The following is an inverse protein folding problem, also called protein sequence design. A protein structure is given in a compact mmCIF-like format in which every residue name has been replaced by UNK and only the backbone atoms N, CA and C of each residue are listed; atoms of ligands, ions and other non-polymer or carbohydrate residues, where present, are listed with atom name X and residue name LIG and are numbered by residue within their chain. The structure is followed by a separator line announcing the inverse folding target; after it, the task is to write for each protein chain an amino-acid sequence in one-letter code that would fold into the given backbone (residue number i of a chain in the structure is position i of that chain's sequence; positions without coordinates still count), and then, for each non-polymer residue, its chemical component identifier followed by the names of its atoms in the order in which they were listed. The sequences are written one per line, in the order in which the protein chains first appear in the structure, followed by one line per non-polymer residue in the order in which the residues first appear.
data_IF_269913395873
#
_entry.id   IF_269913395873
#
_cell.length_a   1.000
_cell.length_b   1.000
_cell.length_c   1.000
_cell.angle_alpha   90.00
_cell.angle_beta   90.00
_cell.angle_gamma   90.00
#
_symmetry.space_group_name_H-M   'P 1'
#
loop_
_entity.id
_entity.type
_entity.pdbx_description
1 polymer ?
#
# COMPACT_ATOMS: atom_id res chain seq x y z
N UNK A 1 -14.42 -7.17 16.81
CA UNK A 1 -13.31 -7.33 16.72
C UNK A 1 -11.83 -6.97 17.39
N UNK A 2 -10.84 -6.86 18.00
CA UNK A 2 -10.66 -6.11 18.88
C UNK A 2 -8.73 -6.00 18.48
N UNK A 3 -7.98 -4.63 18.42
CA UNK A 3 -7.24 -5.12 18.10
C UNK A 3 -5.37 -4.80 19.39
N UNK A 4 -4.43 -4.71 19.08
CA UNK A 4 -3.40 -4.33 19.87
C UNK A 4 -2.06 -3.74 19.18
N UNK A 5 -1.29 -3.07 20.12
CA UNK A 5 -0.14 -2.67 19.73
C UNK A 5 0.92 -3.60 19.12
N UNK A 6 1.34 -4.06 17.94
CA UNK A 6 2.98 -4.90 18.00
C UNK A 6 3.76 -4.67 19.27
N UNK A 7 4.10 -3.47 19.83
CA UNK A 7 4.77 -3.23 21.68
C UNK A 7 3.95 -2.95 22.68
N UNK A 8 3.00 -3.42 22.39
CA UNK A 8 2.37 -3.91 23.82
C UNK A 8 1.38 -2.77 24.28
N UNK A 9 1.51 -0.84 24.17
CA UNK A 9 1.20 -0.18 24.79
C UNK A 9 -0.31 -0.19 24.54
N UNK A 10 -0.92 0.21 23.66
CA UNK A 10 -2.38 0.08 23.46
C UNK A 10 -3.22 -1.33 23.50
N UNK A 11 -3.74 -1.74 24.21
CA UNK A 11 -4.91 -3.01 23.71
C UNK A 11 -6.13 -2.72 24.16
N UNK A 12 -6.69 -4.12 23.25
CA UNK A 12 -8.80 -4.26 23.19
C UNK A 12 -9.07 -2.68 22.53
N UNK A 13 -8.42 -2.47 21.54
CA UNK A 13 -9.09 -0.97 21.07
C UNK A 13 -10.14 -1.46 20.05
N UNK A 14 -11.02 -0.80 19.69
CA UNK A 14 -12.07 -1.10 18.69
C UNK A 14 -11.42 -0.78 17.32
N UNK A 15 -12.17 -1.41 16.07
CA UNK A 15 -11.59 -0.75 14.89
C UNK A 15 -11.54 1.13 14.44
N UNK A 16 -12.69 1.73 15.13
CA UNK A 16 -12.63 3.21 14.79
C UNK A 16 -11.62 4.11 15.44
N UNK A 17 -11.28 3.18 16.90
CA UNK A 17 -9.87 3.73 17.68
C UNK A 17 -8.31 3.48 16.67
N UNK A 18 -8.34 2.71 16.02
CA UNK A 18 -7.48 1.86 15.30
C UNK A 18 -7.17 2.75 13.91
N UNK A 19 -8.29 3.46 13.44
CA UNK A 19 -8.37 3.89 12.11
C UNK A 19 -7.91 5.56 12.23
N UNK A 20 -8.06 6.06 13.19
CA UNK A 20 -7.96 7.41 13.64
C UNK A 20 -6.79 7.80 14.17
N UNK A 21 -6.27 6.91 14.61
CA UNK A 21 -4.75 6.77 15.52
C UNK A 21 -3.96 6.53 14.44
N UNK A 22 -4.08 5.40 13.65
CA UNK A 22 -2.98 5.27 12.52
C UNK A 22 -2.00 4.29 13.26
N UNK A 23 -1.03 4.88 14.43
CA UNK A 23 0.14 4.59 14.87
C UNK A 23 -0.21 4.44 16.35
N UNK A 24 0.22 3.29 16.83
CA UNK A 24 0.00 3.42 18.53
C UNK A 24 0.85 4.04 19.21
N UNK A 25 0.62 4.44 20.46
CA UNK A 25 1.17 5.37 21.34
C UNK A 25 2.49 5.37 21.49
N UNK A 26 2.70 3.95 21.73
CA UNK A 26 4.39 3.43 21.33
C UNK A 26 5.22 3.15 20.27
N UNK A 27 4.12 3.99 19.45
CA UNK A 27 5.23 4.00 17.97
C UNK A 27 4.85 2.69 17.28
N UNK A 28 4.73 1.39 17.90
CA UNK A 28 3.83 0.17 17.30
C UNK A 28 3.08 0.28 16.41
N UNK A 29 2.60 -0.86 15.48
CA UNK A 29 1.55 -0.89 14.32
C UNK A 29 0.75 -1.56 15.23
N UNK A 30 -0.73 -1.30 14.64
CA UNK A 30 -2.06 -1.96 15.09
C UNK A 30 -2.31 -3.40 14.45
N UNK A 31 -2.56 -4.71 14.81
CA UNK A 31 -2.48 -5.56 14.35
C UNK A 31 -3.93 -5.87 15.58
N UNK A 32 -5.36 -7.15 14.68
CA UNK A 32 -6.02 -7.63 15.32
C UNK A 32 -5.84 -8.92 16.52
N UNK A 33 -6.32 -8.55 17.37
CA UNK A 33 -6.07 -10.03 18.41
C UNK A 33 -5.85 -11.46 17.96
N UNK A 34 -7.34 -11.37 17.11
CA UNK A 34 -7.31 -13.16 16.11
C UNK A 34 -7.39 -12.66 15.00
N UNK A 35 -7.12 -13.68 13.88
CA UNK A 35 -6.96 -13.44 12.37
C UNK A 35 -8.72 -14.33 12.14
N UNK A 36 -9.82 -13.34 11.50
CA UNK A 36 -10.90 -13.79 11.11
C UNK A 36 -11.16 -15.14 10.41
N UNK A 37 -11.19 -16.39 10.42
CA UNK A 37 -11.41 -17.09 9.42
C UNK A 37 -12.33 -17.40 8.76
N UNK A 38 -12.34 -17.69 7.15
CA UNK A 38 -13.15 -17.29 6.11
C UNK A 38 -13.23 -18.70 5.55
N UNK A 39 -14.27 -19.56 5.16
CA UNK A 39 -14.89 -20.42 4.30
C UNK A 39 -14.80 -20.33 3.10
N UNK A 40 -13.53 -20.68 2.50
CA UNK A 40 -13.11 -20.50 1.04
C UNK A 40 -13.86 -20.99 -0.08
N UNK A 41 -14.61 -22.34 0.17
CA UNK A 41 -15.67 -23.26 -0.37
C UNK A 41 -17.07 -22.15 -0.56
N UNK A 42 -17.11 -21.33 0.07
CA UNK A 42 -18.55 -20.48 0.45
C UNK A 42 -18.11 -19.27 -0.18
N UNK A 43 -17.10 -18.95 0.01
CA UNK A 43 -16.71 -17.71 -0.64
C UNK A 43 -16.88 -17.77 -2.27
N UNK A 44 -16.08 -19.00 -3.05
CA UNK A 44 -16.42 -19.04 -3.94
C UNK A 44 -17.83 -18.91 -4.88
N UNK A 45 -18.54 -18.72 -4.10
CA UNK A 45 -20.35 -19.03 -4.38
C UNK A 45 -20.29 -17.34 -4.81
N UNK A 46 -19.54 -16.63 -4.30
CA UNK A 46 -19.77 -15.02 -4.36
C UNK A 46 -18.77 -14.43 -5.61
N UNK A 47 -19.01 -14.24 -6.83
CA UNK A 47 -18.91 -13.79 -8.14
C UNK A 47 -18.67 -12.39 -7.91
N UNK A 48 -19.51 -11.47 -7.05
CA UNK A 48 -19.07 -9.83 -7.59
C UNK A 48 -17.99 -9.59 -6.13
N UNK A 49 -17.19 -8.83 -6.70
CA UNK A 49 -16.39 -8.41 -5.95
C UNK A 49 -16.74 -7.17 -4.78
N UNK A 50 -17.91 -6.59 -5.00
CA UNK A 50 -18.61 -5.65 -3.36
C UNK A 50 -18.89 -6.75 -2.91
N UNK A 51 -19.79 -7.83 -2.74
CA UNK A 51 -19.87 -8.55 -1.83
C UNK A 51 -18.89 -9.79 -1.31
N UNK A 52 -18.20 -9.83 -2.28
CA UNK A 52 -16.72 -10.38 -1.53
C UNK A 52 -15.75 -9.56 -0.29
N UNK A 53 -15.96 -8.25 -0.74
CA UNK A 53 -15.57 -7.35 -0.08
C UNK A 53 -16.05 -7.16 1.44
N UNK A 54 -16.98 -7.05 1.40
CA UNK A 54 -18.30 -7.18 2.43
C UNK A 54 -17.93 -8.25 3.42
N UNK A 55 -17.94 -9.70 2.91
CA UNK A 55 -17.56 -10.87 3.35
C UNK A 55 -16.29 -10.54 3.96
N UNK A 56 -15.32 -10.25 3.55
CA UNK A 56 -13.46 -10.22 3.96
C UNK A 56 -13.55 -9.00 4.99
N UNK A 57 -14.12 -8.38 4.79
CA UNK A 57 -13.60 -6.83 5.99
C UNK A 57 -14.83 -6.80 6.99
N UNK A 58 -15.91 -7.21 6.88
CA UNK A 58 -17.17 -7.23 7.64
C UNK A 58 -16.46 -7.42 9.37
N UNK A 59 -15.73 -8.76 9.30
CA UNK A 59 -15.31 -9.47 10.19
C UNK A 59 -14.34 -8.56 11.40
N UNK A 60 -13.43 -7.76 10.49
CA UNK A 60 -12.15 -6.54 10.92
C UNK A 60 -13.67 -5.53 11.99
N UNK A 61 -14.41 -5.19 11.15
CA UNK A 61 -15.37 -4.16 11.77
C UNK A 61 -16.75 -4.73 12.52
N UNK A 62 -16.28 -5.51 12.87
CA UNK A 62 -17.94 -5.66 13.59
C UNK A 62 -18.18 -5.47 14.40
N UNK A 63 -19.17 -4.49 14.94
CA UNK A 63 -19.67 -3.53 15.92
C UNK A 63 -19.85 -2.61 15.87
N UNK A 64 -18.59 -1.90 14.45
CA UNK A 64 -18.01 -0.56 14.66
C UNK A 64 -19.65 -0.33 13.47
N UNK A 65 -19.73 -0.65 12.72
CA UNK A 65 -20.68 -0.43 11.41
C UNK A 65 -21.66 -1.17 11.50
N UNK A 66 -23.01 -0.92 11.45
CA UNK A 66 -24.01 -1.09 10.12
C UNK A 66 -23.71 -2.18 9.80
N UNK A 67 -23.93 -3.16 8.81
CA UNK A 67 -24.26 -3.91 7.77
C UNK A 67 -24.50 -3.25 6.84
N UNK A 68 -25.86 -2.80 6.68
CA UNK A 68 -26.47 -1.45 5.20
C UNK A 68 -25.47 -1.02 5.09
N UNK A 69 -24.72 -0.16 5.86
CA UNK A 69 -24.11 0.96 5.69
C UNK A 69 -22.75 0.57 5.64
N UNK A 70 -22.35 -0.34 5.95
CA UNK A 70 -20.84 -1.22 5.24
C UNK A 70 -21.13 -1.60 3.86
N UNK A 71 -21.86 -1.88 3.47
CA UNK A 71 -22.40 -2.56 2.36
C UNK A 71 -22.26 -1.29 1.23
N UNK A 72 -22.84 0.07 1.62
CA UNK A 72 -23.26 1.33 0.46
C UNK A 72 -21.78 1.95 1.09
N UNK A 73 -20.92 1.72 1.88
CA UNK A 73 -19.42 2.43 1.60
C UNK A 73 -18.71 1.79 0.66
N UNK A 74 -18.47 0.35 1.10
CA UNK A 74 -18.27 -0.12 -0.38
C UNK A 74 -18.64 -0.34 -1.90
N UNK A 75 -19.99 -0.43 -2.05
CA UNK A 75 -20.30 -0.05 -3.32
C UNK A 75 -20.18 1.55 -3.91
N UNK A 76 -20.21 2.68 -2.51
CA UNK A 76 -19.87 4.13 -2.96
C UNK A 76 -18.12 4.14 -3.35
N UNK A 77 -17.68 3.45 -2.71
CA UNK A 77 -16.26 3.24 -2.63
C UNK A 77 -15.62 3.01 -3.88
N UNK A 78 -16.08 1.80 -4.59
CA UNK A 78 -15.50 1.16 -5.85
C UNK A 78 -16.31 1.44 -7.40
N UNK A 79 -17.32 2.23 -7.09
CA UNK A 79 -17.73 2.59 -8.02
C UNK A 79 -17.66 3.64 -9.00
N UNK A 80 -16.38 4.36 -8.75
CA UNK A 80 -15.21 5.13 -9.32
C UNK A 80 -13.96 4.74 -9.85
N UNK A 81 -13.97 3.02 -10.09
CA UNK A 81 -13.40 2.22 -10.88
C UNK A 81 -13.39 2.22 -12.49
N UNK A 82 -12.93 2.84 -13.54
CA UNK A 82 -13.01 3.53 -14.23
C UNK A 82 -13.80 1.98 -15.63
N UNK A 83 -13.08 0.87 -15.02
CA UNK A 83 -13.36 -0.46 -16.62
C UNK A 83 -14.55 -0.94 -15.66
N UNK A 84 -15.17 -2.11 -16.31
CA UNK A 84 -15.97 -2.83 -16.46
C UNK A 84 -15.72 -4.28 -15.68
N UNK A 85 -14.32 -4.48 -15.19
CA UNK A 85 -14.36 -4.83 -13.79
C UNK A 85 -13.57 -4.00 -13.09
N UNK A 86 -13.54 -3.91 -11.28
CA UNK A 86 -12.70 -3.68 -10.86
C UNK A 86 -11.25 -3.97 -10.65
N UNK A 87 -11.30 -5.00 -11.02
CA UNK A 87 -10.02 -5.78 -11.20
C UNK A 87 -9.94 -6.47 -12.42
N UNK A 88 -9.14 -6.41 -13.45
CA UNK A 88 -8.46 -7.20 -14.29
C UNK A 88 -7.54 -8.06 -14.49
N UNK A 89 -7.26 -9.29 -15.11
CA UNK A 89 -6.16 -10.26 -15.14
C UNK A 89 -5.94 -10.12 -16.78
N UNK A 90 -4.31 -10.30 -16.76
CA UNK A 90 -3.60 -10.75 -18.34
C UNK A 90 -2.83 -11.88 -17.93
N UNK A 91 -3.61 -12.65 -18.94
CA UNK A 91 -2.61 -13.53 -19.27
C UNK A 91 -1.58 -13.49 -19.68
N UNK A 92 -0.27 -14.38 -18.99
CA UNK A 92 0.81 -14.60 -20.35
C UNK A 92 1.56 -15.58 -20.02
N UNK A 93 1.22 -16.25 -19.95
CA UNK A 93 0.90 -17.85 -20.15
C UNK A 93 0.35 -18.71 -19.44
N UNK A 94 -0.20 -20.24 -19.61
CA UNK A 94 -1.02 -21.03 -18.86
C UNK A 94 -1.86 -20.19 -17.78
N UNK A 95 0.06 -20.54 -16.44
CA UNK A 95 -0.29 -20.84 -15.18
C UNK A 95 0.07 -19.56 -14.78
N UNK A 96 0.12 -18.44 -15.20
CA UNK A 96 1.21 -16.98 -15.27
C UNK A 96 0.20 -16.02 -15.95
N UNK A 97 -0.02 -15.13 -14.87
CA UNK A 97 -1.42 -13.80 -14.89
C UNK A 97 -0.89 -12.81 -13.80
N UNK A 98 -0.67 -11.56 -14.77
CA UNK A 98 -0.76 -10.65 -13.83
C UNK A 98 -2.01 -9.97 -13.73
N UNK A 99 -2.51 -9.26 -12.25
CA UNK A 99 -3.73 -8.95 -11.74
C UNK A 99 -3.57 -7.53 -11.53
N UNK A 100 -4.11 -6.81 -12.31
CA UNK A 100 -4.15 -5.56 -12.62
C UNK A 100 -4.99 -4.69 -11.71
N UNK A 101 -4.13 -4.51 -10.88
CA UNK A 101 -4.81 -3.22 -9.42
C UNK A 101 -4.71 -1.71 -9.90
N UNK A 102 -4.93 -1.58 -10.85
CA UNK A 102 -4.53 -0.03 -11.44
C UNK A 102 -5.90 0.48 -12.41
N UNK A 103 -7.21 -0.46 -12.01
CA UNK A 103 -8.43 0.20 -12.65
C UNK A 103 -8.85 1.04 -11.44
N UNK A 104 -8.49 1.32 -10.73
CA UNK A 104 -9.44 2.72 -10.23
C UNK A 104 -8.20 4.22 -10.66
N UNK A 105 -9.35 4.88 -9.93
CA UNK A 105 -8.87 6.46 -10.55
C UNK A 105 -8.27 7.23 -10.34
N UNK A 106 -6.97 6.75 -9.98
CA UNK A 106 -5.62 6.67 -9.91
C UNK A 106 -4.31 6.30 -10.44
N UNK A 107 -4.86 4.99 -11.10
CA UNK A 107 -3.90 4.08 -11.88
C UNK A 107 -3.15 3.53 -11.21
N UNK A 108 -3.28 3.07 -9.54
CA UNK A 108 -2.61 2.58 -8.81
C UNK A 108 -3.34 1.53 -7.61
N UNK A 109 -2.62 0.69 -7.59
CA UNK A 109 -3.21 -0.37 -6.44
C UNK A 109 -4.19 0.28 -5.13
N UNK A 110 -3.40 1.40 -4.46
CA UNK A 110 -3.51 2.39 -3.57
C UNK A 110 -4.82 2.98 -3.69
N UNK A 111 -5.30 2.63 -4.74
CA UNK A 111 -7.17 3.03 -4.85
C UNK A 111 -7.91 2.53 -4.32
N UNK A 112 -7.80 1.41 -3.79
CA UNK A 112 -8.57 -0.27 -3.38
C UNK A 112 -8.61 0.32 -1.71
N UNK A 113 -7.68 1.01 -1.28
CA UNK A 113 -7.62 1.41 0.25
C UNK A 113 -8.34 2.51 0.31
N UNK A 114 -7.97 3.75 -0.51
CA UNK A 114 -7.98 5.04 -0.03
C UNK A 114 -9.40 5.12 -0.55
N UNK A 115 -10.00 5.16 -1.51
CA UNK A 115 -11.27 5.32 -1.90
C UNK A 115 -12.28 4.26 -0.85
N UNK A 116 -11.85 3.31 -0.14
CA UNK A 116 -12.75 2.54 0.89
C UNK A 116 -12.91 2.95 2.17
N UNK A 117 -11.76 3.66 2.34
CA UNK A 117 -10.97 4.04 3.71
C UNK A 117 -11.46 5.70 3.91
N UNK A 118 -11.51 6.47 2.84
CA UNK A 118 -11.97 7.84 3.45
C UNK A 118 -13.23 7.89 3.89
N UNK A 119 -14.46 7.16 2.61
CA UNK A 119 -15.67 7.04 3.09
C UNK A 119 -16.33 6.54 4.42
N UNK A 120 -15.11 5.83 5.02
CA UNK A 120 -15.20 5.04 6.72
C UNK A 120 -14.96 6.20 7.63
N UNK A 121 -14.02 7.28 6.96
CA UNK A 121 -13.86 8.53 7.97
C UNK A 121 -14.58 9.19 8.19
N UNK A 122 -15.46 9.41 6.84
CA UNK A 122 -16.71 10.53 6.89
C UNK A 122 -17.98 9.50 7.63
N UNK A 123 -18.09 8.33 7.39
CA UNK A 123 -19.19 7.79 8.12
C UNK A 123 -18.58 8.12 10.10
N UNK A 124 -17.81 8.09 10.37
CA UNK A 124 -17.40 8.54 11.45
C UNK A 124 -17.51 9.78 12.08
N UNK A 125 -17.10 10.59 11.13
CA UNK A 125 -17.19 12.04 11.32
C UNK A 125 -18.58 12.69 11.20
N UNK A 126 -19.64 12.21 10.45
CA UNK A 126 -21.18 12.42 10.06
C UNK A 126 -21.76 13.47 11.25
N UNK A 127 -21.60 13.00 12.74
CA UNK A 127 -22.05 13.03 13.87
C UNK A 127 -21.31 14.39 14.29
N UNK A 128 -19.83 14.87 13.86
CA UNK A 128 -18.93 15.71 14.33
C UNK A 128 -19.35 16.64 13.69
N UNK A 129 -18.86 18.42 14.26
CA UNK A 129 -18.55 19.10 13.79
C UNK A 129 -17.31 19.81 13.13
N UNK A 130 -16.07 18.86 13.93
CA UNK A 130 -15.30 18.93 13.61
C UNK A 130 -14.52 18.50 12.57
N UNK A 131 -13.66 19.06 11.49
CA UNK A 131 -13.18 18.36 10.43
C UNK A 131 -12.01 17.53 10.77
N UNK A 132 -11.74 16.70 9.88
CA UNK A 132 -10.06 15.50 10.65
C UNK A 132 -9.14 16.17 9.43
N UNK A 133 -8.08 16.65 9.67
CA UNK A 133 -7.11 17.00 8.69
C UNK A 133 -6.00 15.71 8.93
N UNK A 134 -5.95 14.87 7.61
CA UNK A 134 -4.98 14.47 7.08
C UNK A 134 -3.31 14.60 6.49
N UNK A 135 -2.75 14.10 7.39
CA UNK A 135 -1.44 14.62 6.65
C UNK A 135 -0.95 13.00 6.35
N UNK A 136 -0.36 13.21 4.81
CA UNK A 136 0.28 12.27 4.30
C UNK A 136 1.94 12.41 3.66
N UNK A 137 2.99 11.74 3.84
CA UNK A 137 4.03 11.88 3.42
C UNK A 137 4.09 10.59 2.19
N UNK A 138 4.23 11.00 0.33
CA UNK A 138 3.74 10.36 -0.34
C UNK A 138 5.39 9.79 -1.16
N UNK A 139 5.66 9.32 -2.29
CA UNK A 139 6.46 8.68 -3.18
C UNK A 139 5.77 9.15 -4.55
N UNK A 140 4.95 9.30 -4.53
CA UNK A 140 3.64 9.83 -5.49
C UNK A 140 2.39 9.08 -5.97
N UNK A 141 1.83 7.78 -5.50
CA UNK A 141 1.03 7.15 -5.70
C UNK A 141 0.04 7.04 -4.58
N UNK A 142 0.46 7.16 -3.44
CA UNK A 142 -0.33 7.38 -2.48
C UNK A 142 -0.76 8.66 -1.75
N UNK A 143 0.01 9.56 -2.27
CA UNK A 143 -0.67 11.44 -2.60
C UNK A 143 -1.46 11.08 -3.47
N UNK A 144 -1.49 10.85 -4.83
CA UNK A 144 -2.04 10.71 -5.75
C UNK A 144 -3.98 10.13 -5.40
N UNK A 145 -3.22 8.91 -4.72
CA UNK A 145 -4.65 8.12 -4.11
C UNK A 145 -5.47 8.61 -3.40
N UNK A 146 -4.86 9.13 -2.18
CA UNK A 146 -5.35 10.05 -0.92
C UNK A 146 -5.64 11.21 -1.60
N UNK A 147 -5.48 12.37 -2.35
CA UNK A 147 -5.75 13.34 -2.95
C UNK A 147 -7.67 13.14 -3.67
N UNK A 148 -7.46 12.17 -4.39
CA UNK A 148 -8.32 11.77 -5.21
C UNK A 148 -9.50 11.23 -4.66
N UNK A 149 -9.40 10.68 -3.46
CA UNK A 149 -10.58 9.88 -2.72
C UNK A 149 -10.92 11.01 -1.67
N UNK A 150 -10.40 12.08 -0.82
CA UNK A 150 -10.38 13.07 -0.23
C UNK A 150 -11.44 14.84 -0.82
N UNK A 151 -11.18 14.04 -2.62
CA UNK A 151 -11.98 15.71 -3.10
C UNK A 151 -13.02 15.17 -2.47
N UNK A 152 -13.91 14.35 -2.15
CA UNK A 152 -15.42 14.22 -2.21
C UNK A 152 -15.85 14.07 -0.79
N UNK A 153 -14.97 14.07 -0.12
CA UNK A 153 -15.42 14.79 1.67
C UNK A 153 -15.52 16.40 1.55
N UNK A 154 -16.24 16.33 2.73
CA UNK A 154 -16.71 18.06 3.28
C UNK A 154 -15.91 17.84 4.83
N UNK A 155 -15.80 16.69 5.26
CA UNK A 155 -15.17 16.75 6.50
C UNK A 155 -14.01 16.37 6.39
N UNK A 156 -13.25 16.12 6.13
CA UNK A 156 -11.84 15.95 5.72
C UNK A 156 -10.92 16.41 4.91
N UNK A 157 -9.64 17.39 5.18
CA UNK A 157 -8.62 18.14 4.45
C UNK A 157 -7.53 16.73 4.60
N UNK A 158 -6.72 17.50 3.19
CA UNK A 158 -5.58 16.68 3.17
C UNK A 158 -4.44 17.65 3.37
N UNK A 159 -3.47 16.97 3.80
CA UNK A 159 -1.88 17.88 4.04
C UNK A 159 -1.09 17.20 2.95
N UNK A 160 -0.55 17.08 2.11
CA UNK A 160 0.34 16.08 1.04
C UNK A 160 1.40 16.42 0.81
N UNK A 161 2.40 15.76 1.69
CA UNK A 161 3.97 15.98 1.54
C UNK A 161 4.50 15.22 0.23
N UNK A 162 5.22 15.85 -0.85
CA UNK A 162 5.96 15.00 -1.70
C UNK A 162 7.43 15.55 -2.09
N UNK A 163 8.16 15.25 -2.02
CA UNK A 163 9.58 15.56 -2.52
C UNK A 163 9.98 15.57 -4.02
N UNK A 164 10.51 16.75 -3.84
CA UNK A 164 10.76 18.14 -4.93
C UNK A 164 11.66 16.99 -6.14
N UNK A 165 11.41 17.01 -6.92
CA UNK A 165 12.00 16.03 -8.20
C UNK A 165 11.89 14.74 -8.15
N UNK A 166 11.70 13.70 -7.38
CA UNK A 166 11.95 13.05 -6.85
C UNK A 166 10.23 11.73 -7.03
N UNK A 167 9.18 12.48 -7.42
CA UNK A 167 8.33 11.85 -8.37
C UNK A 167 8.02 11.47 -10.00
N UNK A 168 7.28 11.51 -10.42
CA UNK A 168 7.29 11.48 -11.59
C UNK A 168 6.28 12.54 -12.22
N UNK A 169 6.29 13.03 -13.50
CA UNK A 169 5.76 14.41 -13.73
C UNK A 169 4.08 14.23 -13.94
N UNK A 170 3.90 12.49 -14.07
CA UNK A 170 2.51 12.21 -14.12
C UNK A 170 1.62 12.09 -12.76
N UNK A 171 2.45 11.85 -11.49
CA UNK A 171 2.32 11.81 -10.20
C UNK A 171 2.01 12.95 -9.80
N UNK A 172 2.90 14.15 -9.76
CA UNK A 172 2.85 15.21 -9.40
C UNK A 172 1.60 16.03 -9.95
N UNK A 173 1.17 15.52 -11.37
CA UNK A 173 -0.11 16.67 -11.66
C UNK A 173 -1.18 15.79 -11.43
N UNK A 174 -1.14 14.49 -11.12
CA UNK A 174 -2.58 13.52 -10.03
C UNK A 174 -2.82 14.37 -8.71
N UNK A 175 -1.96 15.11 -8.13
CA UNK A 175 -1.99 15.65 -7.47
C UNK A 175 -2.18 17.10 -7.04
N UNK A 176 -1.17 17.82 -8.31
CA UNK A 176 -1.28 18.97 -7.80
C UNK A 176 -2.36 20.17 -8.94
N UNK A 177 -3.25 19.07 -10.04
CA UNK A 177 -4.04 19.86 -10.63
C UNK A 177 -5.60 19.47 -10.28
N UNK A 178 -5.50 18.88 -8.98
CA UNK A 178 -7.35 18.76 -8.13
C UNK A 178 -7.26 19.53 -7.63
N UNK A 179 -8.04 20.62 -7.44
CA UNK A 179 -8.49 21.51 -7.13
C UNK A 179 -9.98 21.32 -6.48
N UNK A 180 -9.41 21.69 -4.33
CA UNK A 180 -10.51 21.70 -3.48
C UNK A 180 -10.28 22.71 -2.33
N UNK A 181 -11.07 23.10 -1.97
CA UNK A 181 -10.71 23.92 -0.49
C UNK A 181 -9.93 22.63 0.48
N UNK A 182 -10.07 21.87 0.44
CA UNK A 182 -9.49 20.75 1.61
C UNK A 182 -8.32 20.12 0.83
N UNK A 183 -7.86 20.46 0.27
CA UNK A 183 -6.37 19.97 -1.15
C UNK A 183 -5.32 20.34 -0.95
N UNK A 184 -4.49 20.22 0.10
CA UNK A 184 -3.05 21.15 0.32
C UNK A 184 -2.01 20.07 -0.64
N UNK A 185 -1.33 20.28 -1.36
CA UNK A 185 -0.23 19.21 -1.75
C UNK A 185 1.18 20.17 -1.33
N UNK A 186 2.02 19.96 -1.17
CA UNK A 186 2.85 20.63 -0.15
C UNK A 186 4.29 19.90 -1.13
N UNK A 187 4.82 20.29 -1.81
CA UNK A 187 6.42 20.05 -2.61
C UNK A 187 7.95 20.43 -1.49
N UNK A 188 8.38 19.60 -0.91
CA UNK A 188 9.47 20.01 -0.03
C UNK A 188 10.45 19.52 -0.52
N UNK A 189 11.46 20.63 -0.65
CA UNK A 189 12.79 20.42 -1.19
C UNK A 189 13.81 19.49 -0.52
N UNK A 190 13.38 17.91 -0.70
CA UNK A 190 14.12 16.74 -0.08
C UNK A 190 13.70 15.67 -0.35
N UNK A 191 14.17 14.52 0.21
CA UNK A 191 14.11 13.27 0.18
C UNK A 191 12.87 12.96 0.84
N UNK A 192 12.13 11.95 0.13
CA UNK A 192 10.56 11.01 0.92
C UNK A 192 11.01 10.45 2.14
N UNK A 193 12.00 10.70 2.65
CA UNK A 193 12.44 10.44 4.50
C UNK A 193 12.24 11.38 5.07
N UNK A 194 12.71 13.01 4.28
CA UNK A 194 12.32 14.14 5.26
C UNK A 194 11.00 14.53 5.37
N UNK A 195 9.92 14.23 4.18
CA UNK A 195 8.67 14.24 4.43
C UNK A 195 7.92 13.43 5.17
N UNK A 196 8.28 12.25 5.59
CA UNK A 196 8.30 11.39 6.93
C UNK A 196 8.37 11.71 7.87
N UNK A 197 9.82 12.59 8.08
CA UNK A 197 10.05 12.82 9.33
C UNK A 197 9.33 13.97 10.11
N UNK A 198 9.08 15.16 8.76
CA UNK A 198 7.94 16.21 9.08
C UNK A 198 6.30 15.50 9.32
N UNK A 199 6.16 14.49 9.10
CA UNK A 199 4.93 13.87 9.38
C UNK A 199 4.88 12.85 10.78
N UNK A 200 5.98 12.29 11.26
CA UNK A 200 6.04 11.52 12.34
C UNK A 200 6.49 12.74 13.37
N UNK A 201 7.06 13.87 13.15
CA UNK A 201 7.42 14.69 14.24
C UNK A 201 5.83 15.60 14.72
N UNK A 202 4.83 16.18 13.39
CA UNK A 202 3.72 16.32 13.63
C UNK A 202 3.03 15.58 14.07
N UNK A 203 2.78 14.34 14.32
CA UNK A 203 1.90 13.36 15.27
C UNK A 203 2.17 12.92 16.51
N UNK A 204 3.57 12.97 16.41
CA UNK A 204 4.30 12.56 17.73
C UNK A 204 4.18 13.77 19.12
N UNK A 205 4.07 15.06 18.30
CA UNK A 205 3.29 16.50 18.97
C UNK A 205 1.88 16.04 19.48
N UNK A 206 1.63 15.71 20.56
CA UNK A 206 -0.11 15.67 20.88
C UNK A 206 -0.69 16.69 20.85
N UNK A 207 -0.05 18.00 21.36
CA UNK A 207 -0.35 18.92 21.71
C UNK A 207 -1.13 19.52 20.19
N UNK A 208 -0.02 19.46 18.98
CA UNK A 208 -0.55 19.98 18.07
C UNK A 208 -1.57 19.05 17.43
N UNK A 209 -1.03 17.61 17.04
CA UNK A 209 -2.21 16.29 17.06
C UNK A 209 -3.55 16.94 17.17
N UNK A 210 -3.63 16.99 18.56
CA UNK A 210 -5.08 16.79 18.98
C UNK A 210 -5.52 18.54 18.83
N UNK A 211 -5.05 19.54 18.84
CA UNK A 211 -5.61 21.09 19.04
C UNK A 211 -6.00 20.74 17.34
N UNK A 212 -5.46 20.21 16.50
CA UNK A 212 -5.71 20.44 14.80
C UNK A 212 -6.25 19.41 14.38
N UNK A 213 -6.80 18.16 14.88
CA UNK A 213 -7.52 16.92 14.72
C UNK A 213 -6.36 16.16 13.41
N UNK A 214 -5.60 15.87 13.64
CA UNK A 214 -4.31 15.49 12.97
C UNK A 214 -4.36 13.87 12.27
N UNK A 215 -4.66 13.31 11.59
CA UNK A 215 -4.15 11.78 11.46
C UNK A 215 -3.65 11.64 10.35
N UNK A 216 -2.90 10.31 10.04
CA UNK A 216 -2.72 9.87 9.17
C UNK A 216 -2.74 8.63 8.73
N UNK A 217 -2.54 8.45 6.94
CA UNK A 217 -3.44 7.44 6.26
C UNK A 217 -1.90 6.59 6.12
N UNK A 218 -0.86 6.83 6.14
CA UNK A 218 0.21 6.30 5.63
C UNK A 218 0.04 4.65 5.45
N UNK A 219 1.01 4.13 4.88
CA UNK A 219 1.07 2.70 4.54
C UNK A 219 1.07 2.06 5.64
N UNK A 220 1.18 2.33 7.30
CA UNK A 220 0.92 1.42 8.62
C UNK A 220 -0.17 0.98 8.56
N UNK A 221 -1.41 2.16 8.85
CA UNK A 221 -2.65 2.30 8.88
C UNK A 221 -2.79 0.79 8.29
N UNK A 222 -4.00 0.27 9.80
CA UNK A 222 -4.43 -1.10 9.15
C UNK A 222 -5.18 -1.35 8.06
N UNK A 223 -6.34 -0.40 8.29
CA UNK A 223 -7.34 0.05 7.38
C UNK A 223 -6.97 -0.33 5.85
N UNK A 224 -5.76 0.05 5.87
CA UNK A 224 -5.17 -0.16 4.38
C UNK A 224 -4.61 -1.64 3.97
N UNK A 225 -4.28 -2.23 5.14
CA UNK A 225 -3.59 -3.63 5.09
C UNK A 225 -5.20 -4.20 4.84
N UNK A 226 -6.47 -4.39 5.48
CA UNK A 226 -7.46 -4.94 5.54
C UNK A 226 -7.94 -4.69 4.26
N UNK A 227 -8.05 -3.97 3.24
CA UNK A 227 -8.41 -3.34 2.38
C UNK A 227 -7.60 -4.22 1.12
N UNK A 228 -6.63 -4.29 1.18
CA UNK A 228 -5.81 -4.94 0.19
C UNK A 228 -5.84 -6.44 0.47
N UNK A 229 -6.41 -7.19 1.41
CA UNK A 229 -6.96 -8.71 1.85
C UNK A 229 -7.69 -9.23 0.51
N UNK A 230 -8.85 -8.22 0.66
CA UNK A 230 -9.69 -8.91 -1.16
C UNK A 230 -9.39 -9.36 -2.30
N UNK A 231 -8.34 -8.58 -2.84
CA UNK A 231 -8.24 -9.05 -4.24
C UNK A 231 -7.26 -10.50 -4.04
N UNK A 232 -6.79 -10.75 -3.05
CA UNK A 232 -6.05 -12.31 -3.01
C UNK A 232 -6.99 -13.03 -2.98
N UNK A 233 -8.22 -12.86 -2.46
CA UNK A 233 -9.37 -13.93 -2.20
C UNK A 233 -9.44 -14.04 -3.84
N UNK A 234 -10.50 -12.59 -4.14
CA UNK A 234 -10.86 -12.34 -5.26
C UNK A 234 -10.20 -12.88 -6.61
N UNK A 235 -8.57 -13.07 -6.47
CA UNK A 235 -7.95 -13.07 -8.10
C UNK A 235 -7.99 -15.43 -8.07
N UNK A 236 -7.88 -15.30 -6.87
CA UNK A 236 -8.42 -17.51 -6.93
C UNK A 236 -9.97 -17.37 -7.07
N UNK A 237 -11.17 -16.97 -6.46
CA UNK A 237 -12.11 -16.77 -7.19
C UNK A 237 -12.72 -16.65 -8.46
N UNK A 238 -12.34 -15.38 -8.93
CA UNK A 238 -12.58 -15.26 -10.38
C UNK A 238 -12.08 -15.70 -11.15
N UNK A 239 -10.84 -16.67 -11.17
CA UNK A 239 -10.20 -17.49 -11.91
C UNK A 239 -10.56 -18.84 -11.90
N UNK A 240 -11.32 -19.14 -10.29
CA UNK A 240 -11.86 -20.63 -10.38
C UNK A 240 -10.88 -21.50 -9.98
N UNK A 241 -9.70 -20.98 -9.45
CA UNK A 241 -8.76 -21.69 -8.61
C UNK A 241 -9.39 -23.18 -7.45
N UNK A 242 -8.84 -24.11 -7.72
CA UNK A 242 -9.08 -24.79 -6.73
C UNK A 242 -8.32 -24.77 -5.36
N UNK A 243 -8.65 -25.53 -3.69
CA UNK A 243 -7.34 -25.62 -3.17
C UNK A 243 -6.65 -26.81 -3.45
N UNK A 244 -7.16 -27.04 -3.88
CA UNK A 244 -5.53 -28.63 -4.20
C UNK A 244 -4.50 -28.19 -5.32
N UNK A 245 -4.38 -26.77 -6.23
CA UNK A 245 -3.67 -26.46 -6.70
C UNK A 245 -2.48 -25.27 -5.94
N UNK A 246 -1.62 -25.36 -6.46
CA UNK A 246 -0.18 -24.62 -5.92
C UNK A 246 -0.24 -23.35 -6.60
N UNK A 247 -0.03 -22.39 -5.64
CA UNK A 247 -0.81 -21.23 -5.87
C UNK A 247 0.25 -19.66 -5.05
N UNK A 248 0.38 -19.37 -5.80
CA UNK A 248 1.78 -18.49 -5.54
C UNK A 248 1.75 -16.97 -5.82
N UNK A 249 2.09 -16.03 -5.17
CA UNK A 249 1.85 -14.38 -5.29
C UNK A 249 2.75 -13.83 -5.39
N UNK A 250 3.39 -12.99 -6.44
CA UNK A 250 4.70 -12.46 -6.33
C UNK A 250 4.02 -11.13 -6.28
N UNK A 251 4.75 -10.11 -5.24
CA UNK A 251 4.24 -8.77 -4.95
C UNK A 251 5.59 -8.09 -5.01
N UNK A 252 5.50 -6.77 -5.64
CA UNK A 252 6.10 -5.85 -5.64
C UNK A 252 6.36 -5.06 -4.39
N UNK A 253 7.59 -5.51 -3.50
CA UNK A 253 7.24 -4.94 -2.22
C UNK A 253 8.29 -3.85 -1.89
N UNK A 254 7.83 -2.83 -1.35
CA UNK A 254 8.54 -1.74 -0.60
C UNK A 254 7.95 -1.95 0.74
N UNK A 255 7.16 -0.94 1.00
CA UNK A 255 6.65 -0.94 2.79
C UNK A 255 6.22 -2.09 2.96
N UNK A 256 6.06 -3.37 2.68
CA UNK A 256 5.53 -4.76 3.20
C UNK A 256 4.07 -4.82 3.28
N UNK A 257 3.41 -3.66 3.02
CA UNK A 257 2.08 -3.62 3.35
C UNK A 257 1.24 -4.52 2.45
N UNK A 258 1.18 -4.72 0.95
CA UNK A 258 0.70 -5.59 0.07
C UNK A 258 0.52 -6.88 0.18
N UNK A 259 2.01 -7.10 0.17
CA UNK A 259 2.00 -8.77 1.27
C UNK A 259 1.99 -9.13 2.16
N UNK A 260 1.89 -8.52 3.20
CA UNK A 260 1.18 -8.55 4.40
C UNK A 260 -0.34 -9.12 4.46
N UNK A 261 -1.18 -8.06 3.49
CA UNK A 261 -1.97 -8.27 3.28
C UNK A 261 -2.40 -9.59 2.67
N UNK A 262 -1.85 -10.34 1.92
CA UNK A 262 -1.62 -11.78 1.32
C UNK A 262 -1.36 -12.58 2.68
N UNK A 263 -0.31 -11.94 3.48
CA UNK A 263 -0.23 -12.86 4.36
C UNK A 263 -1.75 -13.28 5.53
N UNK A 264 -2.03 -12.32 5.84
CA UNK A 264 -3.33 -12.27 6.22
C UNK A 264 -4.54 -12.76 5.68
N UNK A 265 -4.87 -13.05 4.39
CA UNK A 265 -5.07 -13.47 3.75
C UNK A 265 -5.18 -14.89 3.94
N UNK A 266 -3.94 -15.38 3.43
CA UNK A 266 -3.57 -17.25 4.29
C UNK A 266 -4.19 -17.17 5.41
N UNK A 267 -3.80 -16.49 6.38
CA UNK A 267 -3.92 -16.65 7.83
C UNK A 267 -5.52 -16.84 7.92
N UNK A 268 -6.59 -16.46 7.13
CA UNK A 268 -7.66 -16.00 6.69
C UNK A 268 -8.38 -17.13 6.97
N UNK A 269 -7.61 -18.36 5.75
CA UNK A 269 -8.32 -19.55 5.07
C UNK A 269 -7.89 -19.41 3.33
N UNK A 270 -7.07 -18.00 3.05
CA UNK A 270 -6.66 -18.24 1.50
C UNK A 270 -6.00 -19.46 1.13
N UNK A 271 -6.33 -20.41 0.34
CA UNK A 271 -5.28 -21.47 -0.05
C UNK A 271 -4.30 -21.10 -0.90
N UNK A 272 -3.10 -20.44 -0.49
CA UNK A 272 -2.04 -19.97 -1.10
C UNK A 272 -0.51 -20.36 -0.66
N UNK A 273 0.36 -20.92 -1.68
CA UNK A 273 1.01 -22.12 -1.05
C UNK A 273 2.76 -20.62 -0.74
N UNK A 274 2.78 -19.71 -1.50
CA UNK A 274 3.87 -19.12 -1.39
C UNK A 274 3.69 -17.86 -1.78
N UNK A 275 4.19 -16.82 -0.88
CA UNK A 275 4.19 -15.04 -1.07
C UNK A 275 5.56 -14.54 -1.63
N UNK A 276 5.89 -14.62 -2.74
CA UNK A 276 7.39 -14.06 -3.17
C UNK A 276 7.15 -12.32 -3.05
N UNK A 277 8.07 -11.91 -2.09
CA UNK A 277 8.62 -10.82 -2.14
C UNK A 277 9.71 -10.38 -3.06
N UNK A 278 9.01 -9.50 -3.71
CA UNK A 278 10.05 -8.93 -5.11
C UNK A 278 10.73 -7.43 -4.61
N UNK A 279 11.66 -7.68 -4.86
CA UNK A 279 12.41 -6.02 -4.31
C UNK A 279 13.51 -5.15 -5.78
N UNK A 280 13.36 -3.75 -5.33
CA UNK A 280 14.61 -3.74 -6.46
C UNK A 280 15.94 -3.50 -6.24
N UNK A 281 16.98 -2.86 -6.07
CA UNK A 281 18.40 -2.60 -5.14
C UNK A 281 18.06 -2.05 -4.41
N UNK A 282 16.86 -1.80 -3.54
CA UNK A 282 16.63 -2.04 -2.19
C UNK A 282 16.20 -2.85 -1.20
N UNK A 283 17.00 -3.73 -1.59
CA UNK A 283 16.74 -5.36 -0.96
C UNK A 283 16.78 -5.66 0.87
N UNK A 284 16.43 -4.66 1.94
CA UNK A 284 16.42 -5.20 2.87
C UNK A 284 15.79 -6.45 3.21
N UNK A 285 14.11 -6.90 2.69
CA UNK A 285 13.92 -7.62 2.67
C UNK A 285 14.04 -8.86 2.36
N UNK A 286 14.95 -8.96 1.21
CA UNK A 286 15.20 -9.81 0.36
C UNK A 286 16.82 -10.19 0.80
N UNK A 287 17.54 -9.49 1.26
CA UNK A 287 18.63 -9.77 2.60
C UNK A 287 18.08 -10.97 3.59
N UNK A 288 16.85 -9.80 4.39
CA UNK A 288 16.74 -10.67 5.68
C UNK A 288 15.96 -12.18 5.19
N UNK A 289 15.71 -12.70 4.42
CA UNK A 289 14.76 -13.82 3.55
C UNK A 289 16.01 -14.89 3.51
N UNK A 290 17.06 -13.99 2.94
CA UNK A 290 17.98 -14.75 2.70
C UNK A 290 19.09 -15.15 4.11
N UNK A 291 19.50 -14.92 5.10
CA UNK A 291 20.31 -14.37 6.05
C UNK A 291 19.57 -14.92 7.48
N UNK A 292 18.24 -13.91 7.68
CA UNK A 292 17.79 -13.91 9.22
C UNK A 292 18.26 -12.48 9.74
N UNK A 293 18.75 -11.53 8.57
CA UNK A 293 19.55 -10.09 8.99
C UNK A 293 18.95 -9.12 8.80
N UNK A 294 18.08 -8.38 9.21
CA UNK A 294 17.38 -7.29 8.87
C UNK A 294 18.01 -5.36 9.06
N UNK A 295 18.94 -5.34 8.29
CA UNK A 295 19.97 -4.25 8.18
C UNK A 295 19.74 -3.01 7.40
N UNK A 296 19.74 -2.02 7.74
CA UNK A 296 19.69 -0.54 7.35
C UNK A 296 20.75 -0.22 6.13
N UNK A 297 20.85 -0.12 4.63
CA UNK A 297 21.64 0.20 3.92
C UNK A 297 20.87 2.06 3.33
N UNK A 298 21.85 2.45 2.67
CA UNK A 298 21.66 3.46 1.64
C UNK A 298 20.67 3.11 0.71
N UNK A 299 20.19 4.55 0.36
CA UNK A 299 18.78 3.70 -0.33
C UNK A 299 19.26 4.66 -2.35
N UNK A 300 19.01 3.58 -2.81
CA UNK A 300 19.17 3.66 -4.36
C UNK A 300 18.39 4.46 -4.96
N UNK A 301 18.20 5.62 -5.70
CA UNK A 301 17.46 5.80 -6.43
C UNK A 301 16.80 4.81 -7.87
N UNK A 302 15.81 4.09 -7.94
CA UNK A 302 15.35 3.11 -9.53
C UNK A 302 13.84 3.89 -10.29
N UNK A 303 14.37 3.40 -10.93
CA UNK A 303 12.72 3.42 -11.62
C UNK A 303 11.08 2.90 -10.98
N UNK A 304 11.73 2.43 -9.89
CA UNK A 304 10.52 1.71 -8.99
C UNK A 304 10.40 2.97 -8.17
N UNK A 305 9.86 3.93 -7.95
CA UNK A 305 9.97 5.15 -6.52
C UNK A 305 9.37 4.75 -5.36
N UNK A 306 8.26 3.71 -5.57
CA UNK A 306 7.88 3.33 -3.99
C UNK A 306 8.06 1.95 -4.18
N UNK A 307 9.37 1.06 -4.01
CA UNK A 307 9.74 0.48 -3.34
C UNK A 307 11.72 1.05 -2.85
N UNK A 308 11.43 2.55 -3.05
CA UNK A 308 13.09 3.40 -2.64
C UNK A 308 12.77 3.76 -1.38
N UNK A 309 13.16 2.51 -0.67
CA UNK A 309 12.97 2.57 0.75
C UNK A 309 14.45 1.72 1.72
N UNK A 310 14.77 2.08 2.68
CA UNK A 310 15.72 2.19 3.79
C UNK A 310 14.97 0.83 4.77
N UNK A 311 13.51 1.21 4.71
CA UNK A 311 13.26 0.34 6.20
C UNK A 311 11.78 -0.11 5.50
N UNK A 312 11.22 -1.27 5.51
CA UNK A 312 9.95 -2.00 5.60
C UNK A 312 8.76 -1.74 6.35
N UNK A 313 8.29 -0.55 6.10
CA UNK A 313 7.72 -0.33 7.92
C UNK A 313 6.59 -1.28 8.40
N UNK A 314 5.72 -2.03 7.47
CA UNK A 314 5.21 -2.82 7.53
C UNK A 314 5.79 -4.68 8.46
N UNK A 315 6.72 -4.48 8.27
CA UNK A 315 7.80 -5.83 8.28
C UNK A 315 7.46 -6.05 9.59
N UNK A 316 7.54 -5.14 10.76
CA UNK A 316 6.97 -5.03 12.37
C UNK A 316 5.89 -5.80 12.29
N UNK A 317 4.88 -5.99 11.55
CA UNK A 317 3.73 -7.06 11.98
C UNK A 317 4.14 -8.35 11.68
N UNK A 318 4.88 -8.38 10.68
CA UNK A 318 5.33 -9.95 10.47
C UNK A 318 6.49 -10.44 11.69
N UNK A 319 7.13 -9.74 12.39
CA UNK A 319 8.23 -9.21 13.16
C UNK A 319 7.35 -9.89 14.16
N UNK A 320 6.22 -9.63 15.04
CA UNK A 320 5.66 -9.71 15.66
C UNK A 320 4.76 -10.85 15.61
N UNK A 321 4.29 -11.48 14.73
CA UNK A 321 4.39 -13.17 14.41
C UNK A 321 5.01 -14.07 14.48
N UNK A 322 6.58 -13.58 14.31
CA UNK A 322 7.46 -14.71 14.37
C UNK A 322 8.06 -14.52 15.81
N UNK A 323 7.74 -13.72 16.58
CA UNK A 323 8.11 -13.55 17.85
C UNK A 323 7.49 -14.33 18.90
N UNK A 324 6.37 -14.89 18.27
CA UNK A 324 5.08 -15.63 18.99
C UNK A 324 4.31 -14.33 19.61
N UNK A 325 4.27 -13.10 18.96
CA UNK A 325 2.96 -12.20 19.83
C UNK A 325 3.59 -11.62 20.64
N UNK A 326 4.90 -11.53 20.94
CA UNK A 326 5.69 -11.01 22.31
C UNK A 326 6.03 -9.43 21.88
N UNK A 327 5.46 -8.67 22.59
CA UNK A 327 5.62 -7.64 22.42
C UNK A 327 6.77 -6.78 22.76
N UNK A 328 7.79 -7.43 24.12
CA UNK A 328 9.16 -7.26 24.57
C UNK A 328 10.08 -7.43 23.51
N UNK A 329 10.07 -8.87 23.11
CA UNK A 329 10.91 -9.29 21.92
C UNK A 329 10.65 -8.06 20.68
N UNK A 330 9.39 -7.88 20.25
CA UNK A 330 9.03 -6.84 19.08
C UNK A 330 9.64 -5.73 19.49
N UNK A 331 9.28 -5.03 20.59
CA UNK A 331 10.00 -3.61 21.02
C UNK A 331 11.55 -3.83 20.96
N UNK A 332 12.28 -4.54 21.60
CA UNK A 332 13.64 -4.86 21.58
C UNK A 332 14.09 -5.10 20.22
N UNK A 333 13.60 -5.69 19.28
CA UNK A 333 13.91 -5.60 17.81
C UNK A 333 14.26 -4.22 16.88
N UNK A 334 13.09 -3.39 17.58
CA UNK A 334 12.62 -1.96 16.83
C UNK A 334 13.18 -0.92 17.61
N UNK A 335 14.27 -1.29 18.73
CA UNK A 335 14.78 -0.44 19.53
C UNK A 335 16.25 -0.56 18.97
N UNK A 336 16.78 -2.21 18.47
CA UNK A 336 17.78 -2.62 18.25
C UNK A 336 17.77 -1.85 16.55
N UNK A 337 16.71 -2.17 15.81
CA UNK A 337 16.96 -1.04 14.49
C UNK A 337 17.16 0.25 14.54
N UNK A 338 16.80 1.25 15.33
CA UNK A 338 17.13 2.40 15.82
C UNK A 338 18.50 2.63 16.45
N UNK A 339 19.11 1.58 17.40
CA UNK A 339 20.18 2.40 17.81
C UNK A 339 21.57 1.46 16.74
N UNK A 340 21.37 0.21 16.26
CA UNK A 340 22.44 -0.33 15.69
C UNK A 340 22.53 -0.56 14.47
N UNK A 341 21.02 0.11 13.40
CA UNK A 341 20.91 0.67 12.39
C UNK A 341 20.38 -0.99 12.00
N UNK A 342 19.73 -2.40 12.75
CA UNK A 342 19.49 -3.54 12.19
C UNK A 342 19.35 -4.66 13.64
N UNK A 343 19.11 -5.67 13.01
CA UNK A 343 18.74 -6.82 14.18
C UNK A 343 18.80 -8.07 13.28
N UNK A 344 19.31 -9.07 14.07
CA UNK A 344 19.43 -10.71 14.02
C UNK A 344 18.24 -11.48 14.40
N UNK A 345 17.39 -12.53 13.81
CA UNK A 345 16.38 -13.49 13.92
C UNK A 345 16.84 -14.75 14.12
N UNK A 346 16.92 -15.57 15.29
CA UNK A 346 16.81 -16.83 15.16
C UNK A 346 16.92 -17.84 14.00
N UNK A 347 18.06 -18.86 14.06
CA UNK A 347 17.20 -19.77 12.42
C UNK A 347 16.08 -19.98 12.20
N UNK A 348 15.28 -20.67 13.83
CA UNK A 348 13.99 -21.27 13.66
C UNK A 348 13.03 -20.10 13.26
N UNK A 349 13.32 -18.92 13.87
CA UNK A 349 12.30 -17.52 13.61
C UNK A 349 12.33 -18.07 11.80
N UNK A 350 14.04 -17.32 11.07
CA UNK A 350 13.89 -17.46 10.00
C UNK A 350 13.36 -18.83 8.73
N UNK A 351 13.37 -19.77 9.33
CA UNK A 351 12.57 -20.98 8.75
C UNK A 351 11.31 -21.26 8.70
N UNK A 352 10.62 -20.34 9.94
CA UNK A 352 9.11 -19.73 10.00
C UNK A 352 8.85 -19.14 8.98
N UNK A 353 9.83 -18.27 8.75
CA UNK A 353 9.01 -17.10 8.06
C UNK A 353 9.25 -18.14 6.26
N UNK A 354 10.54 -18.50 5.78
CA UNK A 354 10.71 -19.32 4.87
C UNK A 354 9.89 -20.33 4.58
N UNK A 355 9.05 -20.87 5.18
CA UNK A 355 7.86 -21.93 5.10
C UNK A 355 6.60 -21.35 3.93
N UNK A 356 6.85 -19.97 4.19
CA UNK A 356 5.64 -18.94 3.51
C UNK A 356 6.50 -18.38 2.57
N UNK A 357 7.75 -17.58 2.82
CA UNK A 357 7.82 -15.87 1.88
C UNK A 357 8.88 -16.93 1.52
N UNK A 358 9.43 -16.46 -0.31
CA UNK A 358 10.22 -16.56 -1.01
C UNK A 358 10.65 -14.91 -1.02
N UNK A 359 12.03 -14.89 -1.58
CA UNK A 359 12.29 -13.22 -2.40
C UNK A 359 13.21 -13.67 -2.78
N UNK A 360 13.31 -12.62 -3.93
CA UNK A 360 14.36 -12.23 -5.34
C UNK A 360 14.40 -10.63 -5.25
N UNK A 361 15.85 -10.57 -5.56
CA UNK A 361 16.00 -9.28 -6.24
C UNK A 361 16.18 -8.78 -7.60
N UNK A 362 15.28 -7.74 -8.43
CA UNK A 362 15.73 -7.83 -9.64
C UNK A 362 16.27 -6.66 -9.30
N UNK A 363 17.28 -6.05 -10.38
CA UNK A 363 17.84 -5.07 -10.72
C UNK A 363 17.20 -4.57 -12.12
N UNK A 364 17.97 -2.91 -12.30
CA UNK A 364 17.32 -1.86 -13.53
C UNK A 364 17.29 -2.97 -14.35
N UNK A 365 19.20 -3.08 -14.60
CA UNK A 365 18.65 -3.78 -16.32
C UNK A 365 17.59 -4.78 -16.26
N UNK A 366 17.99 -6.19 -15.30
CA UNK A 366 16.82 -7.11 -15.85
C UNK A 366 15.31 -6.15 -15.88
N UNK A 367 15.02 -5.47 -15.06
CA UNK A 367 13.53 -4.33 -15.41
C UNK A 367 13.27 -3.79 -16.45
N UNK A 368 14.12 -3.56 -17.20
CA UNK A 368 14.36 -2.74 -18.61
C UNK A 368 14.13 -4.08 -19.38
N UNK A 369 15.01 -4.96 -19.46
CA UNK A 369 14.70 -5.92 -20.61
C UNK A 369 13.69 -6.88 -20.16
N UNK A 370 12.60 -7.30 -19.19
CA UNK A 370 11.39 -7.61 -18.96
C UNK A 370 10.21 -6.85 -19.24
N UNK A 371 10.54 -5.13 -19.28
CA UNK A 371 9.67 -4.58 -19.99
C UNK A 371 9.00 -4.65 -21.50
N UNK A 372 10.60 -4.73 -21.98
CA UNK A 372 10.88 -4.53 -23.71
C UNK A 372 10.27 -6.40 -23.83
N UNK A 373 10.66 -7.36 -23.58
CA UNK A 373 10.23 -9.00 -23.62
C UNK A 373 8.95 -9.30 -23.48
N UNK A 374 8.64 -8.34 -22.69
CA UNK A 374 6.69 -8.52 -22.63
C UNK A 374 5.70 -7.48 -23.40
N UNK A 375 6.47 -6.50 -23.88
CA UNK A 375 6.26 -6.23 -24.95
C UNK A 375 6.12 -6.63 -26.38
N UNK A 376 7.19 -7.38 -26.34
CA UNK A 376 7.71 -7.57 -27.91
C UNK A 376 6.97 -8.94 -27.95
N UNK A 377 6.69 -10.06 -26.91
CA UNK A 377 6.49 -11.21 -26.79
C UNK A 377 4.28 -11.57 -26.64
N UNK A 378 4.21 -10.33 -25.82
CA UNK A 378 2.33 -9.92 -25.62
C UNK A 378 1.66 -9.29 -26.29
N UNK A 379 2.55 -8.30 -27.07
CA UNK A 379 1.90 -6.56 -27.20
C UNK A 379 1.35 -5.95 -25.94
N UNK A 380 2.22 -6.52 -24.65
CA UNK A 380 1.48 -5.79 -23.20
C UNK A 380 2.76 -5.10 -22.84
N UNK A 381 2.12 -4.16 -22.17
CA UNK A 381 3.11 -2.63 -21.43
C UNK A 381 2.91 -3.06 -19.95
N UNK A 382 3.79 -3.50 -19.15
CA UNK A 382 3.32 -3.47 -17.66
C UNK A 382 4.71 -2.49 -17.58
N UNK A 383 4.63 -1.89 -16.04
CA UNK A 383 5.20 -0.86 -15.28
C UNK A 383 6.74 -1.31 -14.29
N UNK A 384 7.59 -0.64 -14.45
CA UNK A 384 8.83 -1.52 -13.58
C UNK A 384 8.38 -1.85 -12.61
N UNK A 385 7.37 -1.70 -11.49
CA UNK A 385 7.20 -2.67 -10.41
C UNK A 385 7.02 -4.09 -10.75
N UNK A 386 5.73 -3.93 -11.53
CA UNK A 386 5.16 -5.01 -12.16
C UNK A 386 6.53 -5.96 -12.76
N UNK A 387 7.30 -5.86 -13.54
CA UNK A 387 8.15 -5.92 -14.05
C UNK A 387 9.38 -7.08 -12.91
N UNK A 388 9.48 -6.22 -11.40
CA UNK A 388 9.96 -6.59 -10.62
C UNK A 388 9.20 -8.20 -10.22
N UNK A 389 8.15 -7.76 -9.79
CA UNK A 389 7.34 -8.46 -9.56
C UNK A 389 7.26 -10.13 -10.44
N UNK A 390 7.01 -9.98 -11.75
CA UNK A 390 7.05 -10.58 -13.11
C UNK A 390 8.37 -11.79 -12.81
N UNK A 391 9.50 -10.48 -12.68
CA UNK A 391 11.08 -11.57 -12.47
C UNK A 391 11.57 -11.82 -11.66
N UNK A 392 10.90 -11.78 -10.57
CA UNK A 392 10.81 -12.80 -9.26
C UNK A 392 10.49 -13.79 -9.56
N UNK A 393 9.02 -13.97 -9.28
CA UNK A 393 8.02 -15.03 -9.77
C UNK A 393 9.18 -15.96 -10.81
N UNK A 394 9.07 -15.25 -12.05
CA UNK A 394 9.89 -16.47 -12.62
C UNK A 394 11.69 -16.86 -12.15
N UNK A 395 11.76 -16.33 -11.49
CA UNK A 395 13.20 -17.24 -10.85
C UNK A 395 12.85 -17.77 -9.90
N UNK A 396 11.86 -17.63 -9.32
CA UNK A 396 10.98 -18.75 -7.80
C UNK A 396 10.15 -19.73 -8.07
N UNK A 397 9.22 -19.55 -8.90
CA UNK A 397 8.55 -20.86 -9.27
C UNK A 397 8.27 -21.52 -10.40
N UNK A 398 8.03 -22.15 -10.30
CA UNK A 398 7.69 -23.13 -11.30
C UNK A 398 6.25 -23.05 -12.33
N UNK A 399 6.80 -23.40 -13.96
CA UNK A 399 5.82 -23.19 -14.70
C UNK A 399 4.59 -23.99 -14.32
N UNK A 400 4.39 -24.99 -14.22
CA UNK A 400 3.20 -26.08 -13.76
C UNK A 400 2.57 -25.40 -12.39
N UNK A 401 3.07 -24.54 -11.30
CA UNK A 401 1.88 -23.92 -10.74
C UNK A 401 1.51 -22.37 -10.74
N UNK A 402 0.23 -22.33 -10.46
CA UNK A 402 -0.07 -20.79 -10.49
C UNK A 402 0.06 -19.71 -9.85
N UNK A 403 0.61 -18.92 -10.81
CA UNK A 403 1.76 -17.51 -10.17
C UNK A 403 1.18 -16.71 -10.62
N UNK A 404 0.79 -15.21 -9.85
CA UNK A 404 0.00 -14.31 -9.53
C UNK A 404 0.66 -13.24 -9.87
N UNK A 405 1.16 -12.57 -10.92
CA UNK A 405 2.08 -11.38 -9.97
C UNK A 405 1.23 -10.22 -9.78
N UNK A 406 1.41 -8.87 -9.03
CA UNK A 406 0.61 -8.41 -8.77
C UNK A 406 1.27 -6.80 -9.68
N UNK A 407 -0.24 -7.01 -10.15
CA UNK A 407 0.09 -5.30 -11.59
C UNK A 407 -0.02 -4.34 -10.72
N UNK A 408 0.76 -3.49 -9.99
CA UNK A 408 0.52 -2.50 -8.71
C UNK A 408 0.15 -0.56 -9.53
N UNK A 409 0.30 -0.73 -10.70
CA UNK A 409 0.42 0.49 -11.11
C UNK A 409 0.37 0.78 -12.92
N UNK A 410 -0.65 1.43 -13.48
CA UNK A 410 -0.82 1.41 -14.98
C UNK A 410 0.56 1.85 -15.15
N UNK A 411 1.63 1.99 -16.47
CA UNK A 411 2.44 1.73 -17.15
C UNK A 411 2.70 3.28 -17.30
N UNK A 412 1.55 3.79 -17.53
CA UNK A 412 1.58 5.43 -17.98
C UNK A 412 2.25 6.55 -17.19
N UNK A 413 2.12 5.58 -15.87
CA UNK A 413 2.41 6.53 -14.77
C UNK A 413 4.26 6.65 -14.61
N UNK A 414 4.74 6.14 -15.35
CA UNK A 414 5.80 5.56 -15.80
C UNK A 414 6.66 5.65 -17.02
N UNK A 415 6.10 6.59 -17.88
CA UNK A 415 6.00 6.59 -19.16
C UNK A 415 7.56 6.54 -19.90
N UNK A 416 8.48 7.60 -19.21
CA UNK A 416 9.68 8.21 -19.64
C UNK A 416 10.72 6.52 -19.46
N UNK A 417 10.51 5.51 -18.84
CA UNK A 417 11.14 4.49 -18.21
C UNK A 417 10.61 3.43 -19.16
N UNK A 418 9.72 3.04 -18.82
CA UNK A 418 8.53 2.25 -20.22
C UNK A 418 8.81 2.67 -21.57
N UNK A 419 8.68 3.61 -22.07
CA UNK A 419 9.19 4.00 -23.50
C UNK A 419 10.77 3.88 -23.56
N UNK A 420 11.75 4.21 -22.76
CA UNK A 420 13.27 3.95 -22.90
C UNK A 420 13.29 2.35 -23.19
N UNK A 421 12.53 1.57 -22.23
CA UNK A 421 12.41 0.14 -22.39
C UNK A 421 12.41 -0.43 -23.54
N UNK A 422 11.22 -0.15 -24.08
CA UNK A 422 10.66 -0.61 -25.53
C UNK A 422 11.40 0.35 -26.99
N UNK A 423 12.19 1.23 -26.74
CA UNK A 423 12.78 1.99 -27.46
C UNK A 423 11.31 2.78 -28.51
N UNK A 424 9.90 2.74 -27.95
CA UNK A 424 9.35 2.89 -28.60
C UNK A 424 8.32 4.60 -28.05
N UNK A 425 7.66 5.50 -28.48
CA UNK A 425 7.10 6.55 -27.70
C UNK A 425 5.40 6.41 -27.98
N UNK A 426 5.03 5.23 -27.14
CA UNK A 426 3.66 4.82 -27.09
C UNK A 426 2.68 5.40 -26.46
N UNK A 427 3.07 6.41 -25.51
CA UNK A 427 2.36 7.46 -25.00
C UNK A 427 2.57 8.55 -25.35
N UNK A 428 1.59 9.21 -26.67
CA UNK A 428 1.10 10.48 -27.07
C UNK A 428 1.30 11.70 -25.69
N UNK A 429 2.13 12.86 -26.25
CA UNK A 429 2.07 13.94 -25.37
C UNK A 429 0.24 14.67 -24.73
N UNK A 430 -0.47 14.02 -25.27
CA UNK A 430 -1.99 13.77 -25.51
C UNK A 430 -2.59 13.00 -24.09
N UNK A 431 -2.18 11.94 -24.42
CA UNK A 431 -2.45 11.05 -23.41
C UNK A 431 -1.71 11.42 -22.37
N UNK A 432 -0.34 11.27 -21.76
CA UNK A 432 -0.04 12.21 -20.32
C UNK A 432 -0.14 13.48 -20.14
N UNK A 433 -0.80 14.04 -20.84
CA UNK A 433 -1.69 15.15 -20.43
C UNK A 433 -2.82 16.14 -20.80
N UNK A 434 -3.61 15.19 -21.26
CA UNK A 434 -4.85 15.13 -21.62
C UNK A 434 -6.32 15.33 -20.29
N UNK A 435 -5.93 14.23 -19.65
CA UNK A 435 -6.53 14.21 -18.33
C UNK A 435 -6.35 15.52 -17.23
N UNK A 436 -5.26 16.78 -17.18
CA UNK A 436 -4.68 17.33 -16.21
C UNK A 436 -5.22 18.39 -17.03
N UNK A 437 -6.30 19.25 -17.09
CA UNK A 437 -6.67 20.31 -17.81
C UNK A 437 -6.91 21.92 -16.87
N UNK A 438 -6.17 20.99 -15.17
CA UNK A 438 -6.29 22.15 -14.37
C UNK A 438 -4.85 23.00 -14.47
N UNK A 439 -4.95 23.91 -13.84
CA UNK A 439 -3.61 25.04 -13.26
C UNK A 439 -2.56 23.82 -12.16
N UNK A 440 -1.38 23.72 -11.93
CA UNK A 440 -1.17 23.03 -11.11
C UNK A 440 -1.26 24.05 -9.75
N UNK A 441 -1.49 23.37 -8.53
CA UNK A 441 -1.76 24.27 -7.11
C UNK A 441 -0.99 23.29 -6.07
N UNK A 442 -0.02 24.31 -5.31
CA UNK A 442 0.81 23.34 -4.51
C UNK A 442 1.64 24.92 -4.12
N UNK A 443 2.07 23.97 -2.28
CA UNK A 443 2.64 24.88 -1.69
C UNK A 443 4.43 24.32 -2.30
N UNK A 444 5.59 24.79 -2.20
CA UNK A 444 6.55 24.62 -2.53
C UNK A 444 7.66 25.56 -1.74
N UNK A 445 8.68 24.51 -0.95
CA UNK A 445 9.86 24.88 0.32
C UNK A 445 10.71 24.43 0.33
N UNK A 446 11.95 24.51 1.16
CA UNK A 446 12.99 24.03 2.07
C UNK A 446 12.18 22.88 2.86
N UNK A 447 13.30 21.80 2.76
CA UNK A 447 12.11 21.05 4.10
C UNK A 447 12.36 21.93 5.33
N UNK A 448 11.70 22.43 5.51
CA UNK A 448 10.62 22.69 7.25
C UNK A 448 9.98 22.44 7.96
N UNK A 449 9.60 21.95 9.07
CA UNK A 449 8.55 21.45 9.57
C UNK A 449 7.50 22.62 10.15
N UNK A 450 7.89 23.97 10.06
CA UNK A 450 7.22 24.36 11.29
C UNK A 450 6.55 24.99 9.66
N UNK A 451 6.69 25.74 8.72
CA UNK A 451 6.26 25.93 7.88
C UNK A 451 5.07 25.17 7.00
N UNK A 452 5.33 24.24 7.36
CA UNK A 452 3.78 22.77 7.10
C UNK A 452 2.51 22.84 8.19
N UNK A 453 3.51 23.13 9.23
CA UNK A 453 2.93 23.37 10.55
C UNK A 453 1.91 25.21 10.68
N UNK A 454 2.56 25.78 9.67
CA UNK A 454 1.76 26.88 9.56
C UNK A 454 0.50 26.68 8.56
N UNK A 455 1.18 26.14 7.44
CA UNK A 455 0.08 26.19 6.14
C UNK A 455 -1.03 24.90 6.57
N UNK A 456 -1.21 24.50 7.94
CA UNK A 456 -2.17 23.36 8.00
C UNK A 456 -3.07 24.63 9.52
N UNK A 457 -2.15 25.62 10.15
CA UNK A 457 -2.94 26.50 11.38
C UNK A 457 -4.29 27.38 10.29
N UNK A 458 -3.48 27.67 9.09
CA UNK A 458 -3.91 28.57 8.59
C UNK A 458 -5.50 28.23 7.33
N UNK A 459 -5.28 27.03 7.24
CA UNK A 459 -6.03 26.19 6.51
C UNK A 459 -7.03 25.32 6.99
N UNK A 460 -6.81 24.35 8.44
CA UNK A 460 -7.80 23.69 9.19
C UNK A 460 -9.42 24.26 8.95
N UNK A 461 -9.51 25.17 9.34
CA UNK A 461 -10.86 26.13 9.44
C UNK A 461 -11.54 26.77 8.11
N UNK A 462 -10.98 26.64 6.96
CA UNK A 462 -11.90 27.52 5.64
C UNK A 462 -13.01 25.84 5.26
#
# INVERSE_FOLDING_TARGET
MRYLSTRGADKNLSFKGILFSGLASDGGLYVPEEWPQVDYEKLKKQSNYLDLAFEIIHPFMEGDIENKQLKKIINDAYSNFSRDEIISFKNLKKNEKIIELFNGPTLAFKDFAMQLIIPIFDYYLSSKKEKLNLIVATSGDTGSAAINAVQKSSKINIFCLFPKNRISDFQKKQMTTVHGNNIFPIEIDGTFDDCQNIVKSILIDKSFSNEFSIAAVNSINWSRVMAQIIYYFYSLIKNDISEKDIINFSVPTGNFGDIYAGYVAIKMGLPANKLVIATNENDILDRFIKSGNYSINEVAKTSSPSMDIAIASNFERLLFEINNKSTEKTSKNMDDLRTNNGFDVSEDQLNLVKKLFASKRINQDEVENLIKNIYDEFNYVIDPHTAIGLGASREINNEDEYNFILGTAHPLKFSKTVEKAIEENIYSSDKTNGDFKEEEKFFSFENSESKVREIIKNNVNK
#
